data_IF_034941633836
#
_entry.id   IF_034941633836
#
_cell.length_a   1.000
_cell.length_b   1.000
_cell.length_c   1.000
_cell.angle_alpha   90.00
_cell.angle_beta   90.00
_cell.angle_gamma   90.00
#
_symmetry.space_group_name_H-M   'P 1'
#
loop_
_entity.id
_entity.type
_entity.pdbx_description
1 polymer ?
#
# COMPACT_ATOMS: atom_id res chain seq x y z
N UNK A 1 -26.19 -16.99 -1.40
CA UNK A 1 -24.42 -17.39 -0.97
C UNK A 1 -24.03 -17.26 0.29
N UNK A 2 -23.29 -18.38 -0.10
CA UNK A 2 -23.04 -19.38 1.77
C UNK A 2 -21.24 -19.26 1.84
N UNK A 3 -21.87 -18.48 2.83
CA UNK A 3 -20.48 -18.09 3.64
C UNK A 3 -19.87 -19.17 4.80
N UNK A 4 -18.80 -19.35 4.14
CA UNK A 4 -17.98 -20.69 5.06
C UNK A 4 -17.33 -20.16 6.12
N UNK A 5 -17.70 -20.51 7.52
CA UNK A 5 -17.68 -20.37 8.61
C UNK A 5 -16.35 -21.24 9.23
N UNK A 6 -15.88 -21.42 8.16
CA UNK A 6 -14.39 -22.29 8.98
C UNK A 6 -13.45 -21.90 9.25
N UNK A 7 -13.14 -20.52 9.64
CA UNK A 7 -11.96 -19.71 9.48
C UNK A 7 -11.64 -19.53 11.62
N UNK A 8 -12.84 -20.05 11.96
CA UNK A 8 -12.42 -19.60 13.82
C UNK A 8 -12.74 -21.04 14.61
N UNK A 9 -12.72 -21.50 13.92
CA UNK A 9 -11.49 -22.87 14.94
C UNK A 9 -10.24 -23.07 15.00
N UNK A 10 -9.30 -22.06 15.93
CA UNK A 10 -7.82 -22.06 15.88
C UNK A 10 -8.29 -23.01 16.89
N UNK A 11 -7.94 -24.79 16.45
CA UNK A 11 -7.04 -25.52 16.71
C UNK A 11 -6.90 -25.52 18.26
N UNK A 12 -7.47 -25.74 19.21
CA UNK A 12 -7.64 -26.10 20.81
C UNK A 12 -7.16 -27.91 21.12
N UNK A 13 -7.31 -28.58 19.51
CA UNK A 13 -7.00 -29.51 19.39
C UNK A 13 -5.65 -29.59 19.13
N UNK A 14 -4.98 -29.28 18.33
CA UNK A 14 -3.73 -28.89 18.08
C UNK A 14 -2.93 -28.55 19.30
N UNK A 15 -3.38 -27.45 19.90
CA UNK A 15 -2.79 -27.23 21.42
C UNK A 15 -2.02 -28.33 22.14
N UNK A 16 -3.03 -29.18 22.13
CA UNK A 16 -2.59 -30.50 23.10
C UNK A 16 -1.79 -31.58 22.01
N UNK A 17 -1.48 -31.18 21.29
CA UNK A 17 -1.00 -32.81 20.26
C UNK A 17 0.52 -32.18 20.70
N UNK A 18 0.92 -31.31 20.80
CA UNK A 18 2.32 -30.75 20.29
C UNK A 18 3.38 -31.16 21.67
N UNK A 19 2.33 -30.85 23.21
CA UNK A 19 2.98 -31.20 24.00
C UNK A 19 2.60 -33.52 24.37
N UNK A 20 1.94 -33.35 23.39
CA UNK A 20 1.66 -35.12 23.45
C UNK A 20 3.02 -35.51 22.77
N UNK A 21 3.11 -35.34 22.01
CA UNK A 21 4.11 -35.65 20.76
C UNK A 21 5.32 -35.25 21.97
N UNK A 22 5.68 -34.74 22.44
CA UNK A 22 6.68 -34.73 23.50
C UNK A 22 6.69 -35.34 24.27
N UNK A 23 5.99 -35.76 25.12
CA UNK A 23 5.68 -36.65 26.04
C UNK A 23 5.84 -37.95 25.48
N UNK A 24 5.41 -38.43 24.06
CA UNK A 24 5.81 -39.44 23.75
C UNK A 24 6.93 -39.65 23.51
N UNK A 25 7.86 -39.00 22.38
CA UNK A 25 9.14 -39.09 22.12
C UNK A 25 10.24 -39.05 23.29
N UNK A 26 9.83 -38.21 24.46
CA UNK A 26 10.65 -38.21 25.74
C UNK A 26 10.47 -39.69 25.89
N UNK A 27 9.67 -39.98 26.63
CA UNK A 27 9.92 -41.55 26.87
C UNK A 27 9.78 -42.54 26.01
N UNK A 28 10.19 -42.41 24.83
CA UNK A 28 10.31 -43.52 23.75
C UNK A 28 12.01 -43.22 23.72
N UNK A 29 12.14 -42.21 23.53
CA UNK A 29 14.12 -41.87 24.00
C UNK A 29 14.55 -42.57 25.43
N UNK A 30 14.13 -42.29 26.54
CA UNK A 30 14.06 -43.01 27.85
C UNK A 30 14.26 -44.03 28.08
N UNK A 31 12.96 -45.15 27.15
CA UNK A 31 13.22 -46.20 27.13
C UNK A 31 14.40 -47.07 26.17
N UNK A 32 14.87 -46.57 25.04
CA UNK A 32 15.64 -46.82 24.10
C UNK A 32 17.02 -46.40 24.69
N UNK A 33 17.41 -45.98 25.31
CA UNK A 33 18.28 -46.01 26.08
C UNK A 33 18.72 -46.60 27.54
N UNK A 34 17.25 -47.27 28.33
CA UNK A 34 17.36 -48.23 29.13
C UNK A 34 17.53 -49.52 28.60
N UNK A 35 16.64 -49.50 27.44
CA UNK A 35 17.29 -51.07 26.66
C UNK A 35 18.51 -50.79 26.30
N UNK A 36 18.95 -50.30 25.53
CA UNK A 36 20.59 -50.58 25.08
C UNK A 36 21.38 -50.20 26.49
N UNK A 37 20.88 -49.93 27.33
CA UNK A 37 21.93 -49.67 28.49
C UNK A 37 21.98 -51.20 29.02
N UNK A 38 20.29 -51.75 29.35
CA UNK A 38 20.68 -53.36 29.70
C UNK A 38 21.02 -54.54 28.99
N UNK A 39 21.04 -54.17 27.47
CA UNK A 39 21.82 -55.31 26.25
C UNK A 39 23.25 -54.75 26.76
N UNK A 40 23.66 -53.67 26.97
CA UNK A 40 25.48 -53.30 26.37
C UNK A 40 26.11 -54.26 28.14
N UNK A 41 25.26 -54.20 29.28
CA UNK A 41 25.56 -54.38 30.66
C UNK A 41 25.54 -55.93 30.79
N UNK A 42 24.56 -56.54 29.27
CA UNK A 42 24.72 -58.25 29.72
C UNK A 42 25.48 -58.60 28.66
N UNK A 43 25.63 -58.10 27.70
CA UNK A 43 26.29 -58.68 26.53
C UNK A 43 27.63 -58.40 27.11
N UNK A 44 28.18 -57.21 27.15
CA UNK A 44 30.12 -56.84 26.94
C UNK A 44 30.52 -56.94 28.07
N UNK A 45 29.84 -56.32 29.12
CA UNK A 45 30.38 -56.46 30.86
C UNK A 45 30.40 -57.90 31.23
N UNK A 46 29.30 -58.59 31.44
CA UNK A 46 29.07 -59.97 31.98
C UNK A 46 28.40 -59.49 33.63
N UNK A 47 28.12 -58.34 34.16
CA UNK A 47 28.02 -57.85 35.47
C UNK A 47 26.44 -57.34 35.34
N UNK A 48 25.39 -57.14 36.49
CA UNK A 48 24.38 -56.38 36.28
C UNK A 48 24.72 -55.34 37.02
N UNK A 49 24.42 -53.98 36.48
CA UNK A 49 24.98 -52.65 36.83
C UNK A 49 24.56 -52.52 38.06
N UNK A 50 24.97 -51.79 39.15
CA UNK A 50 24.49 -51.32 40.26
C UNK A 50 23.65 -50.45 40.64
N UNK A 51 22.49 -50.83 41.27
CA UNK A 51 21.19 -49.89 41.35
C UNK A 51 22.16 -47.88 41.09
N UNK A 52 23.02 -47.69 41.69
CA UNK A 52 23.56 -46.35 41.64
C UNK A 52 23.96 -46.04 40.36
N UNK A 53 24.62 -46.96 39.33
CA UNK A 53 25.06 -46.65 37.91
C UNK A 53 23.64 -46.34 37.05
N UNK A 54 22.93 -47.43 37.65
CA UNK A 54 21.50 -47.18 36.39
C UNK A 54 21.18 -45.70 36.51
N UNK A 55 20.98 -45.22 37.65
CA UNK A 55 20.29 -44.10 38.27
C UNK A 55 21.04 -42.61 37.61
N UNK A 56 22.61 -42.76 37.67
CA UNK A 56 23.18 -41.71 37.00
C UNK A 56 22.97 -41.42 36.10
N UNK A 57 22.92 -42.71 34.94
CA UNK A 57 22.92 -42.60 33.48
C UNK A 57 21.57 -42.17 33.05
N UNK A 58 20.73 -42.82 34.05
CA UNK A 58 19.54 -42.29 33.62
C UNK A 58 18.90 -40.73 34.29
N UNK A 59 19.53 -40.41 35.12
CA UNK A 59 19.56 -38.57 34.87
C UNK A 59 20.09 -38.23 34.03
N UNK A 60 21.07 -38.48 33.41
CA UNK A 60 22.29 -38.28 32.49
C UNK A 60 21.46 -37.53 31.17
N UNK A 61 20.79 -38.60 30.99
CA UNK A 61 20.21 -38.91 29.32
C UNK A 61 18.82 -38.05 29.55
N UNK A 62 18.14 -38.56 31.10
CA UNK A 62 16.96 -37.54 31.09
C UNK A 62 17.32 -36.50 30.79
N UNK A 63 18.33 -35.08 31.14
CA UNK A 63 18.48 -33.62 31.46
C UNK A 63 18.74 -33.64 30.08
N UNK A 64 20.05 -34.55 29.14
CA UNK A 64 20.11 -34.41 27.67
C UNK A 64 18.78 -34.41 27.11
N UNK A 65 17.75 -34.83 27.13
CA UNK A 65 17.25 -35.35 26.43
C UNK A 65 15.66 -33.97 26.69
N UNK A 66 15.67 -33.62 27.93
CA UNK A 66 15.26 -32.24 28.50
C UNK A 66 15.80 -31.45 27.57
N UNK A 67 16.95 -30.94 27.50
CA UNK A 67 17.61 -29.59 26.74
C UNK A 67 17.59 -29.63 25.23
N UNK A 68 17.98 -30.99 24.64
CA UNK A 68 17.63 -30.96 23.41
C UNK A 68 15.69 -30.92 23.00
N UNK A 69 14.72 -31.33 23.62
CA UNK A 69 13.54 -30.73 23.59
C UNK A 69 13.21 -29.34 23.64
N UNK A 70 13.99 -28.64 24.88
CA UNK A 70 13.74 -26.76 24.83
C UNK A 70 14.52 -26.67 23.79
N UNK A 71 15.50 -26.66 23.62
CA UNK A 71 16.16 -26.30 22.39
C UNK A 71 15.61 -26.40 21.22
N UNK A 72 15.17 -27.26 21.07
CA UNK A 72 14.17 -27.72 19.54
C UNK A 72 12.86 -26.79 19.73
N UNK A 73 12.39 -26.73 20.25
CA UNK A 73 11.16 -26.19 20.88
C UNK A 73 11.30 -24.44 20.48
N UNK A 74 12.15 -24.03 21.32
CA UNK A 74 13.03 -22.57 21.04
C UNK A 74 12.92 -22.68 19.50
N UNK A 75 13.49 -22.90 18.91
CA UNK A 75 13.69 -23.15 17.67
C UNK A 75 12.83 -22.70 16.46
N UNK A 76 11.82 -24.28 16.81
CA UNK A 76 10.36 -23.90 16.01
C UNK A 76 9.67 -22.81 16.35
N UNK A 77 9.60 -22.34 17.54
CA UNK A 77 8.82 -21.33 18.00
C UNK A 77 9.06 -20.33 17.29
N UNK A 78 10.42 -20.10 17.48
CA UNK A 78 11.25 -18.49 16.88
C UNK A 78 11.08 -18.52 14.98
N UNK A 79 11.18 -19.75 14.37
CA UNK A 79 10.62 -20.05 12.70
C UNK A 79 9.51 -19.90 12.73
N UNK A 80 8.34 -20.56 13.58
CA UNK A 80 6.81 -19.94 13.41
C UNK A 80 6.68 -18.61 13.26
N UNK A 81 6.75 -18.06 14.40
CA UNK A 81 6.92 -16.52 14.66
C UNK A 81 7.35 -15.86 13.40
N UNK A 82 8.81 -16.02 13.01
CA UNK A 82 9.27 -15.07 11.77
C UNK A 82 8.58 -15.60 10.75
N UNK A 83 7.92 -16.71 10.42
CA UNK A 83 7.32 -17.18 9.21
C UNK A 83 5.75 -16.67 8.90
N UNK A 84 5.36 -16.76 10.03
CA UNK A 84 3.60 -16.04 10.30
C UNK A 84 3.53 -14.39 10.12
N UNK A 85 5.06 -13.58 10.56
CA UNK A 85 5.17 -12.42 10.17
C UNK A 85 5.58 -11.81 9.25
N UNK A 86 6.57 -12.96 8.28
CA UNK A 86 6.83 -12.87 7.15
C UNK A 86 5.73 -12.92 6.02
N UNK A 87 4.73 -14.06 6.50
CA UNK A 87 3.67 -14.18 5.25
C UNK A 87 2.06 -13.09 5.92
N UNK A 88 2.47 -12.39 7.00
CA UNK A 88 1.17 -11.30 7.53
C UNK A 88 1.97 -9.89 5.91
N UNK A 89 3.04 -9.98 6.26
CA UNK A 89 3.97 -8.56 5.96
C UNK A 89 3.42 -8.89 4.36
N UNK A 90 3.73 -10.14 3.37
CA UNK A 90 3.69 -10.20 2.43
C UNK A 90 2.43 -9.98 1.77
N UNK A 91 1.14 -10.72 2.88
CA UNK A 91 -0.45 -10.50 2.13
C UNK A 91 -0.24 -9.41 2.44
N UNK A 92 -0.33 -8.19 3.37
CA UNK A 92 -0.25 -6.91 3.21
C UNK A 92 0.14 -6.21 2.47
N UNK A 93 1.09 -6.46 1.76
CA UNK A 93 1.71 -6.24 0.78
C UNK A 93 1.16 -6.27 -0.86
N UNK A 94 0.48 -7.41 -0.99
CA UNK A 94 -0.66 -7.71 -2.12
C UNK A 94 -1.64 -7.28 -1.78
N UNK A 95 -2.04 -7.00 -1.15
CA UNK A 95 -3.64 -6.51 -0.62
C UNK A 95 -3.15 -4.75 -1.66
N UNK A 96 -2.15 -4.08 -0.49
CA UNK A 96 -1.92 -2.69 -0.56
C UNK A 96 -1.58 -2.77 -2.68
N UNK A 97 -0.49 -4.06 -3.34
CA UNK A 97 -0.49 -3.63 -4.42
C UNK A 97 -2.44 -4.11 -5.34
N UNK A 98 -2.90 -4.38 -5.09
CA UNK A 98 -4.18 -4.88 -5.43
C UNK A 98 -4.87 -3.63 -5.31
N UNK A 99 -4.92 -2.89 -4.39
CA UNK A 99 -5.56 -1.76 -4.13
C UNK A 99 -5.42 -0.44 -4.86
N UNK A 100 -3.70 -0.59 -5.32
CA UNK A 100 -3.03 0.44 -6.11
C UNK A 100 -3.37 -0.30 -7.74
N UNK A 101 -3.30 -1.42 -8.14
CA UNK A 101 -3.82 -1.53 -9.26
C UNK A 101 -5.44 -1.56 -9.38
N UNK A 102 -6.18 -1.07 -8.81
CA UNK A 102 -7.36 -0.81 -9.22
C UNK A 102 -7.49 0.86 -8.84
N UNK A 103 -6.61 1.57 -8.23
CA UNK A 103 -6.82 2.89 -8.53
C UNK A 103 -6.35 3.20 -9.88
N UNK A 104 -5.03 2.27 -10.11
CA UNK A 104 -5.17 2.78 -11.43
C UNK A 104 -5.42 2.26 -13.06
N UNK A 105 -6.40 1.81 -12.62
CA UNK A 105 -7.85 1.13 -13.82
C UNK A 105 -8.63 1.69 -13.54
N UNK A 106 -9.36 2.71 -12.02
CA UNK A 106 -10.54 3.30 -11.54
C UNK A 106 -10.08 4.55 -12.74
N UNK A 107 -11.73 4.53 -13.36
CA UNK A 107 -11.77 5.79 -14.40
C UNK A 107 -12.63 6.47 -13.30
N UNK A 108 -12.44 7.83 -13.33
CA UNK A 108 -13.08 9.02 -12.24
C UNK A 108 -14.28 8.94 -12.88
N UNK A 109 -15.89 8.35 -12.41
CA UNK A 109 -17.01 8.26 -13.02
C UNK A 109 -17.46 9.56 -13.05
N UNK A 110 -17.89 10.42 -12.12
CA UNK A 110 -18.06 11.46 -11.56
C UNK A 110 -17.42 12.53 -13.20
N UNK A 111 -16.07 12.43 -12.82
CA UNK A 111 -15.44 13.30 -14.19
C UNK A 111 -16.08 13.05 -15.25
N UNK A 112 -16.39 11.59 -15.48
CA UNK A 112 -16.66 11.57 -17.14
C UNK A 112 -17.95 11.73 -17.30
N UNK A 113 -18.97 11.46 -16.48
CA UNK A 113 -20.52 12.19 -16.44
C UNK A 113 -20.38 13.77 -16.23
N UNK A 114 -19.63 14.21 -15.86
CA UNK A 114 -19.50 15.53 -15.67
C UNK A 114 -19.19 15.92 -17.13
N UNK A 115 -17.94 15.40 -17.18
CA UNK A 115 -17.88 15.44 -19.21
C UNK A 115 -18.90 15.49 -20.12
N UNK A 116 -19.59 14.72 -20.24
CA UNK A 116 -20.44 13.74 -20.83
C UNK A 116 -21.50 14.98 -21.06
N UNK A 117 -22.01 15.59 -19.87
CA UNK A 117 -22.91 16.31 -19.79
C UNK A 117 -22.58 17.79 -20.42
N UNK A 118 -21.42 18.19 -19.77
CA UNK A 118 -20.65 19.29 -20.41
C UNK A 118 -20.53 19.36 -22.28
N UNK A 119 -19.87 18.14 -22.55
CA UNK A 119 -20.36 17.93 -23.98
C UNK A 119 -21.66 17.98 -24.54
N UNK A 120 -22.68 17.00 -24.21
CA UNK A 120 -23.74 17.62 -24.79
C UNK A 120 -24.38 19.05 -24.33
N UNK A 121 -24.13 20.23 -23.01
CA UNK A 121 -24.64 21.44 -23.12
C UNK A 121 -24.01 22.36 -24.30
N UNK A 122 -22.67 21.91 -24.12
CA UNK A 122 -21.89 22.31 -25.81
C UNK A 122 -22.13 22.07 -26.58
N UNK A 123 -22.77 21.19 -27.30
CA UNK A 123 -22.78 21.29 -28.88
C UNK A 123 -24.49 21.61 -29.05
N UNK A 124 -25.01 22.34 -28.11
CA UNK A 124 -26.37 22.79 -28.43
C UNK A 124 -25.92 24.46 -28.43
N UNK A 125 -24.44 25.05 -27.95
CA UNK A 125 -24.59 26.32 -27.32
C UNK A 125 -23.58 27.05 -28.23
N UNK A 126 -22.44 26.20 -28.59
CA UNK A 126 -21.19 26.43 -29.58
C UNK A 126 -20.41 24.67 -30.02
N UNK A 127 -20.67 24.40 -31.08
CA UNK A 127 -20.20 23.47 -31.24
C UNK A 127 -18.81 23.50 -31.87
N UNK A 128 -18.21 24.33 -32.00
CA UNK A 128 -16.41 24.74 -32.07
C UNK A 128 -16.03 24.65 -31.08
N UNK A 129 -16.16 25.07 -30.00
CA UNK A 129 -15.83 24.63 -28.27
C UNK A 129 -16.55 23.49 -28.13
N UNK A 130 -17.62 22.60 -28.29
CA UNK A 130 -17.98 21.33 -28.10
C UNK A 130 -16.80 20.33 -28.39
N UNK A 131 -16.29 20.78 -29.85
CA UNK A 131 -14.77 19.89 -30.65
C UNK A 131 -13.91 20.33 -30.00
N UNK A 132 -13.50 21.00 -29.65
CA UNK A 132 -12.10 21.51 -28.80
C UNK A 132 -12.18 20.90 -27.29
N UNK A 133 -13.65 20.92 -26.86
CA UNK A 133 -13.44 19.58 -24.98
C UNK A 133 -13.51 18.61 -25.33
N UNK A 134 -14.10 17.91 -26.50
CA UNK A 134 -14.15 16.66 -27.17
C UNK A 134 -12.67 16.05 -27.02
N UNK A 135 -12.20 16.97 -27.70
CA UNK A 135 -10.65 16.45 -27.90
C UNK A 135 -9.43 16.58 -26.58
N UNK A 136 -10.22 17.75 -25.60
CA UNK A 136 -9.66 17.60 -24.51
C UNK A 136 -9.97 16.57 -23.81
N UNK A 137 -11.04 15.79 -23.87
CA UNK A 137 -11.64 15.25 -23.05
C UNK A 137 -10.83 13.69 -23.32
N UNK A 138 -10.65 13.83 -24.72
CA UNK A 138 -10.16 12.18 -25.43
C UNK A 138 -8.50 12.01 -25.14
N UNK A 139 -8.22 13.60 -24.88
CA UNK A 139 -6.48 13.43 -24.50
C UNK A 139 -6.29 13.31 -23.29
N UNK A 140 -7.54 13.46 -21.92
CA UNK A 140 -7.02 13.25 -20.38
C UNK A 140 -7.48 11.87 -20.52
N UNK A 141 -8.50 11.05 -21.03
CA UNK A 141 -8.97 9.69 -21.03
C UNK A 141 -7.78 8.84 -21.72
N UNK A 142 -7.04 9.65 -22.88
CA UNK A 142 -5.84 8.64 -23.70
C UNK A 142 -4.98 8.27 -22.88
N UNK A 143 -4.59 9.60 -21.70
CA UNK A 143 -3.45 9.99 -20.76
C UNK A 143 -3.57 8.48 -19.42
N UNK A 144 -5.24 8.79 -19.12
CA UNK A 144 -5.38 7.88 -18.49
C UNK A 144 -5.42 6.22 -18.35
N UNK A 145 -6.01 5.92 -19.78
CA UNK A 145 -5.29 4.36 -20.22
C UNK A 145 -4.14 4.56 -20.86
N UNK A 146 -3.53 5.46 -21.29
CA UNK A 146 -2.31 4.50 -21.75
C UNK A 146 -1.24 4.25 -20.48
N UNK A 147 -1.25 5.60 -19.40
CA UNK A 147 -0.26 5.18 -18.46
C UNK A 147 -1.16 4.15 -17.00
N UNK A 148 -1.89 2.99 -17.54
CA UNK A 148 -1.82 1.90 -16.77
C UNK A 148 -1.13 1.11 -16.43
N UNK A 149 -0.35 0.91 -17.31
CA UNK A 149 0.75 -0.03 -17.87
C UNK A 149 2.66 0.30 -17.04
N UNK A 150 2.60 2.07 -17.31
CA UNK A 150 3.98 2.30 -16.66
C UNK A 150 4.02 2.56 -14.84
N UNK A 151 4.80 2.18 -14.64
CA UNK A 151 5.11 2.23 -12.92
C UNK A 151 5.43 3.46 -13.23
N UNK A 152 5.97 4.35 -13.88
CA UNK A 152 6.73 6.06 -13.07
C UNK A 152 6.52 6.42 -14.56
N UNK A 153 5.97 8.11 -14.89
CA UNK A 153 5.96 8.72 -16.04
C UNK A 153 6.81 9.90 -15.59
N UNK A 154 7.29 10.93 -17.17
CA UNK A 154 8.19 11.91 -16.65
C UNK A 154 6.91 13.26 -16.20
N UNK A 155 7.43 14.36 -15.66
CA UNK A 155 6.56 15.37 -15.39
C UNK A 155 5.78 16.06 -16.67
N UNK A 156 6.92 15.87 -17.52
CA UNK A 156 6.71 16.46 -19.00
C UNK A 156 5.26 15.95 -18.94
N UNK A 157 4.89 14.90 -19.20
CA UNK A 157 3.49 14.02 -19.56
C UNK A 157 2.77 14.55 -18.42
N UNK A 158 3.15 14.29 -17.31
CA UNK A 158 2.00 14.73 -16.23
C UNK A 158 1.12 16.04 -16.49
N UNK A 159 2.30 17.31 -16.75
CA UNK A 159 1.87 18.30 -16.82
C UNK A 159 0.80 18.75 -18.02
N UNK A 160 1.47 17.79 -19.08
CA UNK A 160 0.04 17.90 -20.15
C UNK A 160 -1.01 16.97 -20.06
N UNK A 161 -1.25 16.32 -19.60
CA UNK A 161 -2.51 15.43 -18.37
C UNK A 161 -3.33 16.89 -17.78
N UNK A 162 -2.11 17.45 -16.46
CA UNK A 162 -3.00 18.57 -15.60
C UNK A 162 -3.56 19.28 -16.70
N UNK A 163 -2.84 19.62 -17.90
CA UNK A 163 -3.39 20.95 -18.44
C UNK A 163 -4.92 20.34 -19.23
N UNK A 164 -4.94 19.64 -19.69
CA UNK A 164 -6.31 18.50 -20.15
C UNK A 164 -7.27 18.54 -19.28
N UNK A 165 -7.22 18.28 -17.94
CA UNK A 165 -7.87 18.30 -16.62
C UNK A 165 -7.89 19.85 -16.27
N UNK A 166 -7.54 20.54 -16.27
CA UNK A 166 -7.74 22.03 -16.13
C UNK A 166 -8.50 22.41 -17.33
N UNK A 167 -8.72 21.98 -18.61
CA UNK A 167 -9.36 22.67 -19.09
C UNK A 167 -10.98 21.48 -19.32
N UNK A 168 -10.51 20.74 -18.79
CA UNK A 168 -12.16 20.17 -18.68
C UNK A 168 -12.99 20.70 -17.81
N UNK A 169 -12.38 21.26 -16.14
CA UNK A 169 -12.50 21.74 -14.93
C UNK A 169 -12.95 23.19 -15.45
N UNK A 170 -12.58 23.46 -16.40
CA UNK A 170 -12.94 25.05 -16.37
C UNK A 170 -14.28 25.48 -17.31
N UNK A 171 -14.63 24.45 -18.11
CA UNK A 171 -16.01 24.74 -18.33
C UNK A 171 -17.08 24.57 -17.46
N UNK A 172 -17.01 24.13 -16.30
CA UNK A 172 -18.01 23.84 -14.75
C UNK A 172 -17.85 25.16 -14.13
N UNK A 173 -16.21 25.59 -14.28
CA UNK A 173 -16.05 26.60 -13.84
C UNK A 173 -15.93 28.15 -14.62
N UNK A 174 -16.46 28.04 -15.57
CA UNK A 174 -16.35 29.74 -16.06
C UNK A 174 -15.20 29.99 -17.25
N UNK A 175 -14.06 28.96 -16.70
CA UNK A 175 -12.57 30.31 -17.47
C UNK A 175 -12.08 30.63 -16.24
N UNK A 176 -12.64 30.09 -14.79
CA UNK A 176 -12.00 31.04 -13.85
C UNK A 176 -10.80 30.60 -13.46
N UNK A 177 -10.48 28.98 -13.80
CA UNK A 177 -9.36 28.59 -13.48
C UNK A 177 -7.64 28.28 -14.55
N UNK A 178 -6.98 29.07 -13.79
CA UNK A 178 -5.37 28.99 -14.19
C UNK A 178 -4.62 28.43 -13.80
N UNK A 179 -3.64 27.81 -14.62
CA UNK A 179 -2.79 26.94 -14.45
C UNK A 179 -1.52 27.58 -14.84
N UNK A 180 -0.49 28.01 -13.83
CA UNK A 180 0.76 28.49 -14.06
C UNK A 180 2.29 27.35 -14.42
N UNK A 181 2.86 26.96 -14.76
CA UNK A 181 4.09 26.10 -14.63
C UNK A 181 5.01 26.76 -14.88
N UNK A 182 5.97 26.71 -13.92
CA UNK A 182 7.39 27.48 -13.64
C UNK A 182 8.30 26.76 -13.60
N UNK A 183 8.42 25.21 -13.82
CA UNK A 183 9.54 24.33 -13.98
C UNK A 183 10.29 24.60 -15.47
N UNK A 184 11.37 25.02 -14.89
CA UNK A 184 12.81 25.03 -15.98
C UNK A 184 12.94 23.74 -16.94
N UNK A 185 13.54 24.18 -17.97
CA UNK A 185 13.28 22.86 -19.25
C UNK A 185 14.71 21.98 -18.67
N UNK A 186 15.42 21.92 -17.74
CA UNK A 186 16.25 21.23 -17.21
C UNK A 186 16.19 20.25 -16.57
N UNK A 187 14.53 19.42 -16.12
CA UNK A 187 14.20 18.92 -15.10
C UNK A 187 13.73 17.46 -15.74
N UNK A 188 14.06 17.28 -17.07
CA UNK A 188 13.57 16.23 -18.10
C UNK A 188 13.83 15.10 -17.42
N UNK A 189 14.48 14.45 -16.23
CA UNK A 189 15.18 13.11 -15.54
C UNK A 189 13.97 13.15 -13.95
N UNK A 190 13.20 14.01 -13.82
CA UNK A 190 12.04 14.13 -12.76
C UNK A 190 11.03 12.94 -13.11
N UNK A 191 10.72 11.40 -12.61
CA UNK A 191 9.51 10.97 -12.63
C UNK A 191 8.50 10.61 -11.45
N UNK A 192 7.22 11.04 -11.80
CA UNK A 192 6.41 11.07 -10.89
C UNK A 192 5.39 9.46 -11.67
N UNK A 193 4.74 9.33 -10.14
CA UNK A 193 3.72 8.20 -9.92
C UNK A 193 2.83 8.95 -11.43
N UNK A 194 1.45 7.85 -12.67
CA UNK A 194 0.89 8.19 -13.13
C UNK A 194 -0.76 8.76 -12.34
N UNK A 195 -1.02 10.53 -13.10
CA UNK A 195 -2.14 10.56 -12.50
C UNK A 195 -1.80 11.54 -11.09
N UNK A 196 -0.58 11.70 -10.76
CA UNK A 196 -0.28 12.58 -9.48
C UNK A 196 -0.64 14.34 -9.73
N UNK A 197 -0.46 14.72 -10.74
CA UNK A 197 -0.59 16.10 -10.92
C UNK A 197 -2.40 16.31 -11.11
N UNK A 198 -2.92 15.14 -12.23
CA UNK A 198 -4.46 15.24 -12.42
C UNK A 198 -5.46 14.92 -11.19
N UNK A 199 -4.87 14.13 -10.23
CA UNK A 199 -5.68 14.34 -8.77
C UNK A 199 -5.57 15.02 -7.70
N UNK A 200 -4.20 15.66 -7.74
CA UNK A 200 -4.02 17.04 -6.46
C UNK A 200 -4.46 18.23 -7.54
N UNK A 201 -4.85 18.64 -8.37
CA UNK A 201 -5.26 19.63 -9.27
C UNK A 201 -6.80 19.64 -8.89
N UNK A 202 -7.27 18.45 -9.41
CA UNK A 202 -8.74 17.98 -8.99
C UNK A 202 -8.92 18.12 -7.82
N UNK A 203 -8.04 17.73 -6.81
CA UNK A 203 -8.67 17.70 -5.41
C UNK A 203 -8.66 19.34 -4.58
N UNK A 204 -7.58 20.07 -5.59
CA UNK A 204 -7.43 21.81 -4.81
C UNK A 204 -8.78 22.34 -5.93
N UNK A 205 -9.18 21.90 -7.12
CA UNK A 205 -10.08 22.69 -7.64
C UNK A 205 -11.55 22.52 -7.06
N UNK A 206 -11.74 21.19 -7.01
CA UNK A 206 -13.39 21.08 -6.24
C UNK A 206 -13.60 21.28 -4.71
N UNK A 207 -12.55 21.20 -4.02
CA UNK A 207 -12.58 21.77 -2.36
C UNK A 207 -12.16 23.23 -2.52
N UNK A 208 -11.71 23.92 -3.75
CA UNK A 208 -10.95 25.76 -3.51
C UNK A 208 -12.83 26.34 -3.73
N UNK A 209 -13.12 27.22 -3.27
CA UNK A 209 -14.31 28.48 -3.65
C UNK A 209 -13.80 29.66 -4.79
N UNK A 210 -13.92 29.35 -6.08
CA UNK A 210 -13.86 29.64 -7.10
C UNK A 210 -14.67 30.70 -7.43
N UNK A 211 -14.83 32.15 -7.87
CA UNK A 211 -15.65 32.75 -8.85
C UNK A 211 -14.95 33.44 -9.40
N UNK A 212 -16.11 34.68 -10.01
CA UNK A 212 -15.31 35.72 -11.18
C UNK A 212 -14.83 36.67 -10.82
N UNK A 213 -14.42 37.20 -9.22
CA UNK A 213 -14.46 37.93 -8.59
C UNK A 213 -13.02 37.30 -7.70
N UNK A 214 -13.16 36.12 -7.72
CA UNK A 214 -11.60 35.35 -7.42
C UNK A 214 -11.44 33.97 -8.21
N UNK A 215 -10.55 34.10 -8.92
CA UNK A 215 -10.38 32.91 -9.64
C UNK A 215 -9.30 31.98 -9.08
N UNK A 216 -9.45 30.83 -9.56
CA UNK A 216 -8.39 30.06 -9.06
C UNK A 216 -6.66 29.94 -9.61
N UNK A 217 -6.02 30.57 -9.48
CA UNK A 217 -4.72 30.38 -9.96
C UNK A 217 -3.29 29.22 -9.18
N UNK A 218 -3.57 28.25 -9.85
CA UNK A 218 -2.66 26.46 -9.46
C UNK A 218 -1.56 27.04 -10.02
N UNK A 219 0.05 27.22 -9.03
CA UNK A 219 1.21 27.05 -9.64
C UNK A 219 2.06 25.97 -9.52
N UNK A 220 2.64 25.47 -10.28
CA UNK A 220 3.60 24.46 -10.01
C UNK A 220 4.87 24.72 -10.30
N UNK A 221 5.55 24.41 -9.31
CA UNK A 221 7.29 24.85 -9.06
C UNK A 221 8.09 23.73 -8.10
N UNK A 222 9.39 23.52 -8.38
CA UNK A 222 10.19 23.03 -8.21
C UNK A 222 10.71 23.43 -7.13
N UNK A 223 10.24 22.83 -5.55
CA UNK A 223 11.04 23.84 -4.40
C UNK A 223 12.06 22.33 -3.81
N UNK A 224 13.66 22.96 -3.82
CA UNK A 224 14.89 22.56 -3.31
C UNK A 224 15.06 21.18 -3.97
N UNK A 225 14.31 21.35 -5.38
CA UNK A 225 15.35 20.42 -6.33
C UNK A 225 14.42 19.00 -6.34
N UNK A 226 14.20 18.73 -5.10
CA UNK A 226 13.26 17.63 -4.24
C UNK A 226 11.61 17.11 -4.37
N UNK A 227 11.05 18.24 -4.28
CA UNK A 227 9.53 18.32 -4.22
C UNK A 227 8.91 19.42 -5.50
N UNK A 228 7.96 18.40 -5.99
CA UNK A 228 7.03 19.61 -6.73
C UNK A 228 5.69 19.93 -5.71
N UNK A 229 5.51 20.94 -6.18
CA UNK A 229 5.08 21.83 -5.25
C UNK A 229 3.77 22.65 -6.13
N UNK A 230 2.44 22.50 -5.80
CA UNK A 230 1.16 22.87 -6.30
C UNK A 230 0.50 23.50 -5.10
N UNK A 231 1.31 25.49 -5.68
CA UNK A 231 0.34 26.00 -4.70
C UNK A 231 -0.80 27.06 -5.48
N UNK A 232 -1.59 27.34 -4.46
CA UNK A 232 -3.06 27.76 -4.65
C UNK A 232 -2.86 28.62 -3.65
N UNK A 233 -3.81 29.60 -3.80
CA UNK A 233 -4.38 31.02 -2.97
C UNK A 233 -5.81 29.91 -1.74
N UNK A 234 -5.52 29.92 0.14
CA UNK A 234 -6.35 29.60 0.51
C UNK A 234 -7.84 30.15 0.24
N UNK A 235 -8.54 28.81 -0.29
CA UNK A 235 -10.08 29.45 -0.30
C UNK A 235 -11.01 28.78 -0.12
N UNK A 236 -10.94 27.59 1.37
CA UNK A 236 -11.57 26.32 0.72
C UNK A 236 -12.91 26.68 0.61
N UNK A 237 -13.94 25.18 0.49
CA UNK A 237 -15.11 24.93 0.36
C UNK A 237 -15.13 24.59 1.81
N UNK A 238 -16.32 24.99 2.65
CA UNK A 238 -16.91 24.33 3.73
C UNK A 238 -17.41 22.68 4.17
N UNK A 239 -18.00 22.40 2.42
CA UNK A 239 -17.98 21.09 2.71
C UNK A 239 -17.07 20.37 1.95
N UNK A 240 -16.32 19.37 2.25
CA UNK A 240 -15.00 18.45 1.27
C UNK A 240 -15.94 17.87 0.17
N UNK A 241 -15.28 17.68 -0.86
CA UNK A 241 -16.04 16.52 -1.95
C UNK A 241 -15.33 15.26 -1.78
N UNK A 242 -15.45 14.59 -1.11
CA UNK A 242 -15.27 13.55 -0.57
C UNK A 242 -14.76 12.48 -1.84
N UNK A 243 -15.32 12.37 -3.05
CA UNK A 243 -14.28 11.42 -3.68
C UNK A 243 -12.84 11.83 -4.01
N UNK A 244 -13.12 12.93 -4.19
CA UNK A 244 -11.90 13.79 -4.81
C UNK A 244 -11.04 13.71 -3.64
N UNK A 245 -11.13 13.62 -1.86
CA UNK A 245 -10.68 13.44 -0.94
C UNK A 245 -10.07 12.32 -0.86
N UNK A 246 -10.76 11.19 -1.47
CA UNK A 246 -10.59 9.64 -1.29
C UNK A 246 -9.22 9.35 -1.97
N UNK A 247 -9.55 9.79 -3.52
CA UNK A 247 -8.41 10.11 -4.42
C UNK A 247 -7.29 10.49 -3.74
N UNK A 248 -7.12 11.86 -3.45
CA UNK A 248 -5.84 11.78 -2.73
C UNK A 248 -4.93 11.37 -1.92
N UNK A 249 -6.48 10.90 -0.56
CA UNK A 249 -5.69 9.81 0.23
C UNK A 249 -5.14 8.49 0.21
N UNK A 250 -5.62 8.26 -1.42
CA UNK A 250 -4.99 6.94 -1.79
C UNK A 250 -3.52 7.09 -2.83
N UNK A 251 -3.51 8.29 -3.39
CA UNK A 251 -2.74 8.69 -3.68
C UNK A 251 -1.26 8.61 -2.67
N UNK A 252 -1.49 9.62 -1.71
CA UNK A 252 -0.69 9.62 -0.84
C UNK A 252 0.01 7.93 -0.51
N UNK A 253 -1.14 7.27 -0.13
CA UNK A 253 -0.62 5.61 0.20
C UNK A 253 -0.12 5.02 -1.45
N UNK A 254 0.03 5.55 -2.08
CA UNK A 254 0.55 5.18 -3.52
C UNK A 254 2.13 5.55 -3.44
N UNK A 255 2.47 7.28 -2.78
CA UNK A 255 3.77 7.55 -2.84
C UNK A 255 4.53 6.96 -1.77
N UNK A 256 3.70 6.57 -0.28
CA UNK A 256 4.22 6.00 0.61
C UNK A 256 4.95 4.67 0.49
N UNK A 257 4.75 3.79 -1.07
CA UNK A 257 4.95 2.64 -1.31
C UNK A 257 6.33 2.82 -2.42
N UNK A 258 6.28 3.84 -2.76
CA UNK A 258 7.74 3.80 -4.10
C UNK A 258 8.23 4.73 -3.64
N UNK A 259 8.54 5.57 -2.61
CA UNK A 259 9.52 6.48 -2.10
C UNK A 259 9.14 6.56 -0.84
N UNK A 260 10.21 6.96 -0.15
CA UNK A 260 10.74 7.33 1.44
C UNK A 260 10.37 8.54 1.46
N UNK A 261 9.63 9.57 0.81
CA UNK A 261 9.38 10.88 0.85
C UNK A 261 7.89 11.11 0.31
N UNK A 262 6.79 10.72 1.46
CA UNK A 262 5.17 11.09 1.27
C UNK A 262 5.07 12.17 0.85
N UNK A 263 3.92 12.34 -0.53
CA UNK A 263 3.08 13.21 -0.86
C UNK A 263 2.56 14.18 0.83
N UNK A 264 2.70 15.29 0.85
CA UNK A 264 2.50 15.92 2.16
C UNK A 264 1.75 16.94 1.61
N UNK A 265 0.41 17.61 1.97
CA UNK A 265 -0.32 18.57 2.16
C UNK A 265 -0.19 19.36 3.06
N UNK A 266 0.65 21.01 2.62
CA UNK A 266 0.87 21.70 3.62
C UNK A 266 -0.30 22.83 3.47
N UNK A 267 -0.98 23.40 4.40
CA UNK A 267 -1.50 24.61 4.87
C UNK A 267 -0.88 25.29 5.05
N UNK A 268 0.12 26.35 4.51
CA UNK A 268 0.68 28.02 5.14
C UNK A 268 -0.70 28.66 5.53
N UNK A 269 -1.20 29.14 6.66
CA UNK A 269 -1.97 29.95 7.16
C UNK A 269 -1.11 31.46 7.61
N UNK A 270 0.28 31.52 7.20
CA UNK A 270 1.31 32.49 7.38
C UNK A 270 1.82 33.57 6.28
N UNK A 271 1.84 32.62 4.96
CA UNK A 271 2.09 33.83 3.56
C UNK A 271 0.57 34.01 3.14
N UNK A 272 0.67 35.38 3.87
CA UNK A 272 -0.17 36.50 2.90
C UNK A 272 1.02 36.63 1.44
N UNK A 273 0.30 35.80 0.66
CA UNK A 273 0.69 36.49 -0.72
C UNK A 273 0.58 38.04 -0.50
N UNK A 274 1.25 38.79 -0.49
CA UNK A 274 1.32 40.34 -1.06
C UNK A 274 1.87 40.16 -2.71
#
# INVERSE_FOLDING_TARGET
LIVTLDKLQVDRLKAYRIPAQIVITSCISVGLVLIGLSIYFQYSLGFSPSSLQIVEFTIIFLVTAFLYNVLYFSHYFLHKENTVKLVAERQQREVLEAEMNEFRNDVNPDLLYESLENVINLMYRDVEKAEEYIDSLAGAYRYVLSNRIEELTSVEAELGAARNVIQLLNESYFGQLKFESLLEKTEEHAHLIPGSLPVVIEFIVRNTITSKYEPLIIRCLMEDEEYITLQSKLNDKLIIHQESKLALERLQKSYSLYSDKPLIQVKDLRRKLY
#
